data_IF_486650387478
#
_entry.id   IF_486650387478
#
_cell.length_a   1.000
_cell.length_b   1.000
_cell.length_c   1.000
_cell.angle_alpha   90.00
_cell.angle_beta   90.00
_cell.angle_gamma   90.00
#
_symmetry.space_group_name_H-M   'P 1'
#
loop_
_entity.id
_entity.type
_entity.pdbx_description
1 polymer ?
#
# COMPACT_ATOMS: atom_id res chain seq x y z
N UNK A 1 -5.47 18.52 -3.47
CA UNK A 1 -4.33 17.99 -4.03
C UNK A 1 -3.54 19.59 -4.81
N UNK A 2 -2.49 19.70 -4.72
CA UNK A 2 -2.14 21.26 -5.25
C UNK A 2 -0.83 21.00 -6.45
N UNK A 3 -0.22 21.87 -6.95
CA UNK A 3 0.75 21.53 -8.23
C UNK A 3 1.04 22.89 -8.14
N UNK A 4 2.82 22.83 -7.91
CA UNK A 4 3.60 23.94 -7.66
C UNK A 4 4.24 23.50 -9.00
N UNK A 5 5.16 24.88 -9.69
CA UNK A 5 6.18 24.73 -10.48
C UNK A 5 7.63 24.78 -9.69
N UNK A 6 8.36 24.27 -10.51
CA UNK A 6 9.67 24.93 -9.72
C UNK A 6 10.66 26.06 -9.78
N UNK A 7 9.21 27.08 -10.64
CA UNK A 7 9.95 28.41 -10.70
C UNK A 7 9.17 28.92 -10.06
N UNK A 8 8.05 28.41 -9.18
CA UNK A 8 6.94 29.40 -8.34
C UNK A 8 6.86 28.28 -6.81
N UNK A 9 7.15 28.27 -6.09
CA UNK A 9 7.05 27.71 -5.30
C UNK A 9 6.27 28.43 -4.08
N UNK A 10 6.19 29.61 -4.38
CA UNK A 10 5.76 30.34 -3.02
C UNK A 10 3.93 30.14 -2.79
N UNK A 11 3.13 30.00 -3.96
CA UNK A 11 2.04 29.68 -4.26
C UNK A 11 1.66 27.91 -5.12
N UNK A 12 0.51 27.52 -5.15
CA UNK A 12 0.41 26.24 -6.04
C UNK A 12 -0.32 26.66 -7.39
N UNK A 13 0.09 26.61 -8.87
CA UNK A 13 -0.50 27.30 -9.75
C UNK A 13 -1.59 26.05 -9.85
N UNK A 14 -1.67 25.34 -9.52
CA UNK A 14 -3.01 24.66 -9.40
C UNK A 14 -3.81 24.03 -8.12
N UNK A 15 -4.97 24.27 -7.75
CA UNK A 15 -5.68 24.01 -6.82
C UNK A 15 -6.48 23.15 -6.57
N UNK A 16 -6.96 21.85 -6.52
CA UNK A 16 -8.26 21.38 -6.68
C UNK A 16 -8.34 20.23 -5.30
N UNK A 17 -9.73 20.91 -4.66
CA UNK A 17 -10.43 20.26 -3.41
C UNK A 17 -10.97 18.82 -3.88
N UNK A 18 -10.42 17.54 -2.89
CA UNK A 18 -10.47 16.46 -3.42
C UNK A 18 -12.12 16.26 -2.32
N UNK A 19 -13.28 16.28 -2.82
CA UNK A 19 -14.78 16.02 -2.36
C UNK A 19 -15.17 14.41 -3.39
N UNK A 20 -15.55 13.79 -2.45
CA UNK A 20 -16.32 12.39 -2.61
C UNK A 20 -17.60 12.71 -3.03
N UNK A 21 -18.49 12.50 -4.11
CA UNK A 21 -20.21 12.34 -4.11
C UNK A 21 -20.77 13.90 -3.63
N UNK A 22 -19.68 15.14 -4.15
CA UNK A 22 -20.01 16.17 -3.74
C UNK A 22 -20.47 16.08 -2.61
N UNK A 23 -20.14 15.96 -1.20
CA UNK A 23 -20.83 15.94 0.27
C UNK A 23 -20.01 16.68 1.30
N UNK A 24 -18.96 15.68 1.13
CA UNK A 24 -17.98 15.99 1.82
C UNK A 24 -16.09 15.59 1.32
N UNK A 25 -15.35 16.95 1.75
CA UNK A 25 -14.03 16.90 1.17
C UNK A 25 -13.21 15.52 2.12
N UNK A 26 -12.02 14.66 1.50
CA UNK A 26 -11.81 13.63 1.82
C UNK A 26 -10.70 13.79 2.53
N UNK A 27 -10.22 13.84 3.33
CA UNK A 27 -9.65 14.01 4.58
C UNK A 27 -8.10 13.04 4.08
N UNK A 28 -7.59 13.38 2.97
CA UNK A 28 -6.49 12.81 2.96
C UNK A 28 -5.09 12.35 4.05
N UNK A 29 -4.92 10.94 4.17
CA UNK A 29 -3.92 10.57 4.87
C UNK A 29 -2.25 10.21 4.30
N UNK A 30 -2.22 10.01 3.37
CA UNK A 30 -1.14 9.17 2.24
C UNK A 30 -2.09 9.45 0.75
N UNK A 31 -1.12 9.39 0.00
CA UNK A 31 -1.11 9.56 -1.65
C UNK A 31 0.03 8.61 -2.18
N UNK A 32 -0.18 8.16 -3.54
CA UNK A 32 0.99 7.66 -4.29
C UNK A 32 0.29 7.66 -5.61
N UNK A 33 1.41 7.49 -6.59
CA UNK A 33 0.81 7.50 -7.69
C UNK A 33 1.99 6.09 -8.29
N UNK A 34 0.75 5.18 -9.66
CA UNK A 34 0.91 4.30 -9.87
C UNK A 34 2.30 4.38 -10.84
N UNK A 35 2.70 3.23 -10.86
CA UNK A 35 4.50 3.66 -11.76
C UNK A 35 4.24 4.07 -13.31
N UNK A 36 4.94 4.90 -13.36
CA UNK A 36 4.67 5.26 -15.23
C UNK A 36 3.26 5.97 -15.09
N UNK A 37 2.54 6.13 -14.20
CA UNK A 37 1.40 7.35 -14.13
C UNK A 37 1.40 8.51 -13.06
N UNK A 38 1.43 9.81 -14.11
CA UNK A 38 1.70 11.00 -13.74
C UNK A 38 0.45 11.47 -13.55
N UNK A 39 -0.43 11.20 -13.97
CA UNK A 39 -1.83 11.84 -14.18
C UNK A 39 -2.84 11.53 -12.72
N UNK A 40 -3.20 9.67 -12.73
CA UNK A 40 -3.84 9.15 -12.10
C UNK A 40 -3.13 8.90 -10.76
N UNK A 41 -3.70 8.72 -9.62
CA UNK A 41 -3.13 8.52 -8.45
C UNK A 41 -3.67 7.62 -7.44
N UNK A 42 -4.01 7.66 -6.53
CA UNK A 42 -4.43 6.64 -5.14
C UNK A 42 -4.59 7.71 -3.82
N UNK A 43 -5.20 7.74 -3.52
CA UNK A 43 -4.91 7.94 -1.71
C UNK A 43 -5.50 7.40 -0.69
N UNK A 44 -5.50 7.46 0.44
CA UNK A 44 -6.13 7.44 2.25
C UNK A 44 -6.39 8.25 2.18
N UNK A 45 -7.95 7.97 2.78
CA UNK A 45 -8.51 8.63 4.29
C UNK A 45 -8.24 8.37 5.71
N UNK A 46 -8.87 8.90 6.24
CA UNK A 46 -9.05 8.92 7.79
C UNK A 46 -10.02 8.22 8.03
N UNK A 47 -10.87 8.01 7.03
CA UNK A 47 -12.22 7.07 7.02
C UNK A 47 -11.74 5.48 7.05
N UNK A 48 -10.52 5.30 6.90
CA UNK A 48 -10.17 4.26 6.35
C UNK A 48 -10.75 3.55 5.10
N UNK A 49 -11.21 4.68 3.82
CA UNK A 49 -11.30 4.39 2.60
C UNK A 49 -10.06 4.89 1.67
N UNK A 50 -9.98 4.24 0.64
CA UNK A 50 -9.06 4.29 -0.78
C UNK A 50 -9.74 5.16 -1.39
N UNK A 51 -8.97 5.76 -2.55
CA UNK A 51 -9.78 6.41 -3.32
C UNK A 51 -8.74 6.48 -4.94
N UNK A 52 -8.95 6.30 -6.25
CA UNK A 52 -8.50 6.40 -7.17
C UNK A 52 -8.75 8.01 -8.00
N UNK A 53 -7.91 8.78 -8.29
CA UNK A 53 -8.16 10.12 -8.09
C UNK A 53 -7.32 10.36 -9.41
N UNK A 54 -7.51 11.34 -10.66
CA UNK A 54 -6.86 12.07 -11.39
C UNK A 54 -6.49 13.61 -11.22
N UNK A 55 -5.30 13.76 -11.83
CA UNK A 55 -5.08 15.51 -11.53
C UNK A 55 -5.99 16.14 -12.37
N UNK A 56 -5.79 15.97 -13.78
CA UNK A 56 -6.20 16.80 -14.97
C UNK A 56 -7.04 15.65 -15.54
N UNK A 57 -8.23 16.24 -16.59
CA UNK A 57 -8.91 15.57 -17.40
C UNK A 57 -10.61 15.96 -17.22
N UNK A 58 -11.09 15.00 -17.83
CA UNK A 58 -12.95 15.04 -17.33
C UNK A 58 -13.25 14.66 -16.34
N UNK A 59 -12.16 13.40 -15.71
CA UNK A 59 -12.19 13.01 -14.50
C UNK A 59 -11.44 13.64 -13.20
N UNK A 60 -11.05 14.44 -13.54
CA UNK A 60 -10.47 15.27 -12.57
C UNK A 60 -10.87 15.58 -10.96
N UNK A 61 -10.44 15.04 -10.04
CA UNK A 61 -10.91 14.74 -8.70
C UNK A 61 -10.67 13.28 -8.54
N UNK A 62 -11.66 13.36 -7.26
CA UNK A 62 -11.80 11.84 -7.01
C UNK A 62 -12.75 10.67 -7.54
N UNK A 63 -12.20 9.58 -8.12
CA UNK A 63 -12.67 8.66 -8.74
C UNK A 63 -13.63 7.51 -8.29
N UNK A 64 -12.96 5.90 -8.03
CA UNK A 64 -13.33 4.92 -7.72
C UNK A 64 -13.06 5.12 -6.04
N UNK A 65 -14.40 5.18 -5.77
CA UNK A 65 -13.41 4.28 -3.78
C UNK A 65 -13.90 3.17 -3.29
N UNK A 66 -12.85 2.15 -2.66
CA UNK A 66 -12.21 1.75 -2.42
C UNK A 66 -12.39 0.85 -1.01
N UNK A 67 -13.56 0.26 -0.51
CA UNK A 67 -13.90 -0.27 0.61
C UNK A 67 -13.24 -1.31 1.35
N UNK A 68 -12.35 -1.52 2.65
CA UNK A 68 -11.89 -2.40 3.55
C UNK A 68 -11.17 -2.41 4.63
N UNK A 69 -10.59 -0.79 5.09
CA UNK A 69 -9.76 -0.68 6.06
C UNK A 69 -11.35 -0.23 7.26
N UNK A 70 -10.78 -0.72 8.70
CA UNK A 70 -11.78 -0.27 9.87
C UNK A 70 -11.23 0.36 10.46
N UNK A 71 -10.52 1.56 10.44
CA UNK A 71 -9.53 2.60 10.69
C UNK A 71 -8.88 3.48 9.60
N UNK A 72 -8.09 5.02 9.94
CA UNK A 72 -7.18 5.34 9.60
C UNK A 72 -6.26 4.49 8.07
N UNK A 73 -6.18 5.09 7.03
CA UNK A 73 -5.25 4.14 6.25
C UNK A 73 -3.85 5.51 6.77
N UNK A 74 -2.99 4.60 7.18
CA UNK A 74 -1.69 5.52 7.68
C UNK A 74 -0.53 5.61 6.34
N UNK A 75 -0.53 4.60 5.51
CA UNK A 75 0.65 4.32 4.75
C UNK A 75 -0.16 3.22 3.34
N UNK A 76 0.65 4.45 2.06
CA UNK A 76 -0.18 3.77 1.01
C UNK A 76 1.07 3.65 -0.33
N UNK A 77 1.45 2.59 -0.76
CA UNK A 77 2.62 2.35 -1.59
C UNK A 77 1.96 1.80 -2.67
N UNK A 78 2.09 2.48 -4.02
CA UNK A 78 1.89 2.00 -5.09
C UNK A 78 2.94 0.50 -5.65
N UNK A 79 3.10 -0.81 -6.39
CA UNK A 79 3.91 -1.59 -7.05
C UNK A 79 4.83 -0.69 -7.72
N UNK A 80 6.54 -0.67 -7.75
CA UNK A 80 6.94 0.39 -8.57
C UNK A 80 8.64 -0.36 -9.12
N UNK A 81 8.53 -1.59 -8.39
CA UNK A 81 9.47 -2.58 -9.40
C UNK A 81 9.07 -3.00 -10.82
N UNK A 82 10.25 -2.44 -11.51
CA UNK A 82 10.09 -2.74 -13.07
C UNK A 82 10.80 -4.06 -12.94
N UNK A 83 9.67 -5.14 -14.09
CA UNK A 83 10.21 -6.23 -14.63
C UNK A 83 9.61 -6.27 -15.48
N UNK A 84 9.88 -8.14 -15.58
CA UNK A 84 9.33 -9.02 -16.86
C UNK A 84 7.75 -8.58 -17.17
N UNK A 85 7.14 -8.93 -15.74
CA UNK A 85 5.85 -8.38 -16.24
C UNK A 85 5.23 -7.33 -14.96
N UNK A 86 4.14 -6.91 -15.49
CA UNK A 86 3.28 -5.29 -15.14
C UNK A 86 2.71 -5.27 -13.88
N UNK A 87 3.14 -5.02 -12.65
CA UNK A 87 2.41 -4.70 -11.52
C UNK A 87 1.63 -3.50 -10.97
N UNK A 88 2.02 -2.71 -12.16
CA UNK A 88 1.53 -1.42 -12.10
C UNK A 88 -0.07 -1.02 -11.13
N UNK A 89 -0.59 -1.36 -11.60
CA UNK A 89 -1.56 -1.82 -11.29
C UNK A 89 -2.49 -2.48 -9.67
N UNK A 90 -1.36 -2.78 -9.24
CA UNK A 90 -1.01 -3.14 -7.84
C UNK A 90 -1.02 -1.96 -6.62
N UNK A 91 -1.37 -1.77 -5.24
CA UNK A 91 -0.56 -1.07 -4.45
C UNK A 91 -1.38 -1.54 -3.12
N UNK A 92 -0.32 -1.69 -1.83
CA UNK A 92 -0.67 -1.60 -0.52
C UNK A 92 -0.79 -0.44 -0.02
N UNK A 93 -1.60 -0.95 1.11
CA UNK A 93 -1.76 0.20 2.77
C UNK A 93 -1.92 -0.68 3.89
N UNK A 94 -1.74 0.25 5.06
CA UNK A 94 -1.46 0.39 5.86
C UNK A 94 -2.93 1.15 6.86
N UNK A 95 -2.67 0.61 8.20
CA UNK A 95 -4.29 1.19 8.60
C UNK A 95 -4.10 1.09 10.01
N UNK A 96 -4.76 1.84 10.71
CA UNK A 96 -4.58 1.57 12.70
C UNK A 96 -5.52 0.44 13.18
N UNK A 97 -6.28 -0.06 11.92
CA UNK A 97 -6.92 -1.52 12.17
C UNK A 97 -5.91 -2.48 12.51
N UNK A 98 -4.68 -2.17 12.47
CA UNK A 98 -3.72 -3.47 12.96
C UNK A 98 -3.34 -4.36 11.36
N UNK A 99 -4.32 -3.79 9.84
CA UNK A 99 -3.70 -4.69 8.81
C UNK A 99 -3.22 -3.61 8.11
N UNK A 100 -2.22 -5.00 7.11
CA UNK A 100 -1.96 -3.89 5.96
C UNK A 100 -3.02 -5.14 4.65
N UNK A 101 -3.47 -4.10 3.66
CA UNK A 101 -4.18 -5.06 2.88
C UNK A 101 -3.41 -4.42 1.09
N UNK A 102 -3.58 -5.48 0.34
CA UNK A 102 -3.19 -5.72 -0.85
C UNK A 102 -4.43 -5.35 -2.19
N UNK A 103 -4.04 -4.73 -2.88
CA UNK A 103 -5.71 -3.79 -3.36
C UNK A 103 -4.85 -4.15 -5.17
N UNK A 104 -6.05 -3.84 -6.05
CA UNK A 104 -5.70 -3.93 -7.20
C UNK A 104 -6.34 -2.43 -7.91
N UNK A 105 -6.35 -1.53 -8.63
CA UNK A 105 -6.97 -0.30 -8.95
C UNK A 105 -8.26 -0.90 -10.04
N UNK A 106 -8.03 -2.24 -10.33
CA UNK A 106 -9.29 -2.62 -11.25
C UNK A 106 -10.40 -3.24 -10.48
N UNK A 107 -10.14 -3.39 -9.27
CA UNK A 107 -11.31 -3.80 -8.46
C UNK A 107 -11.99 -2.75 -6.98
N UNK A 108 -12.57 -2.22 -6.46
CA UNK A 108 -13.13 -1.66 -5.44
C UNK A 108 -12.78 -2.30 -4.14
N UNK A 109 -11.96 -3.91 -4.06
CA UNK A 109 -11.98 -4.10 -2.66
C UNK A 109 -10.70 -5.34 -2.59
N UNK A 110 -10.78 -5.24 -1.63
CA UNK A 110 -8.69 -5.43 -1.31
C UNK A 110 -8.95 -7.23 -1.89
N UNK A 111 -7.68 -7.33 -2.57
CA UNK A 111 -7.18 -8.57 -3.24
C UNK A 111 -7.40 -9.67 -1.63
N UNK A 112 -6.37 -8.93 -1.11
CA UNK A 112 -6.21 -9.65 0.44
C UNK A 112 -5.76 -8.62 1.68
N UNK A 113 -6.30 -9.41 2.84
CA UNK A 113 -5.54 -8.67 4.59
C UNK A 113 -4.63 -9.92 5.01
N UNK A 114 -3.29 -8.87 5.26
CA UNK A 114 -2.12 -9.25 5.88
C UNK A 114 -2.33 -9.16 7.79
N UNK A 115 -2.69 -9.71 8.78
CA UNK A 115 -3.41 -9.67 9.92
C UNK A 115 -2.44 -10.15 11.09
N UNK A 116 -1.12 -10.27 10.71
CA UNK A 116 0.30 -10.75 12.31
C UNK A 116 0.37 -9.60 12.61
N UNK A 117 0.29 -8.43 12.34
CA UNK A 117 0.67 -7.08 12.69
C UNK A 117 0.37 -6.94 14.24
N UNK A 118 1.72 -6.77 15.07
CA UNK A 118 1.29 -6.71 16.69
C UNK A 118 0.38 -5.37 17.33
N UNK A 119 0.52 -4.20 16.82
CA UNK A 119 -0.17 -3.32 16.97
C UNK A 119 -0.41 -2.48 15.71
N UNK A 120 -0.95 -1.18 15.74
CA UNK A 120 -1.08 0.29 14.46
C UNK A 120 -0.32 0.09 13.57
N UNK A 121 -0.27 -0.43 12.39
CA UNK A 121 0.91 -0.14 11.25
C UNK A 121 0.88 1.26 10.87
N UNK A 122 1.38 1.83 10.88
CA UNK A 122 1.77 3.41 10.96
C UNK A 122 2.76 3.43 9.14
N UNK A 123 3.04 2.72 8.55
CA UNK A 123 4.16 2.89 7.07
C UNK A 123 4.01 1.28 6.49
N UNK A 124 3.97 1.43 5.40
CA UNK A 124 3.87 0.49 4.55
C UNK A 124 4.68 0.69 3.25
N UNK A 125 5.95 -0.10 2.36
CA UNK A 125 6.32 0.08 1.21
C UNK A 125 6.59 -0.60 0.79
N UNK A 126 6.49 -1.11 -0.41
CA UNK A 126 6.84 -2.15 -1.58
C UNK A 126 8.28 -1.63 -1.57
N UNK A 127 8.74 -2.87 -2.19
CA UNK A 127 10.30 -2.65 -2.45
C UNK A 127 10.53 -1.97 -4.01
N UNK A 128 10.87 -1.57 -4.05
CA UNK A 128 11.94 -0.70 -5.73
C UNK A 128 11.84 -1.59 -6.53
N UNK A 129 12.30 -3.23 -5.77
CA UNK A 129 13.23 -4.12 -7.27
C UNK A 129 12.67 -5.08 -7.19
N UNK A 130 11.92 -5.75 -5.81
CA UNK A 130 11.61 -7.34 -6.01
C UNK A 130 9.98 -7.38 -5.98
N UNK A 131 9.13 -8.13 -7.03
CA UNK A 131 8.23 -7.99 -7.63
C UNK A 131 7.17 -8.20 -6.58
N UNK A 132 7.46 -9.42 -5.35
CA UNK A 132 6.24 -9.77 -4.18
C UNK A 132 6.59 -8.87 -2.82
N UNK A 133 8.10 -8.30 -3.11
CA UNK A 133 8.59 -7.76 -1.05
C UNK A 133 7.93 -6.53 -0.87
N UNK A 134 7.34 -6.28 0.01
CA UNK A 134 7.15 -4.78 1.15
C UNK A 134 7.36 -5.49 2.52
N UNK A 135 7.12 -3.84 3.01
CA UNK A 135 8.05 -3.49 4.41
C UNK A 135 6.59 -3.19 5.16
N UNK A 136 6.51 -2.94 6.42
CA UNK A 136 5.58 -2.95 7.18
C UNK A 136 5.91 -2.07 8.54
N UNK A 137 5.63 -1.41 9.18
CA UNK A 137 5.96 -1.42 10.62
C UNK A 137 4.75 -0.64 11.67
N UNK A 138 5.18 -0.93 12.80
CA UNK A 138 3.82 -0.75 13.66
C UNK A 138 4.56 -0.15 15.22
N UNK A 139 3.52 0.14 16.15
CA UNK A 139 3.85 0.78 17.33
C UNK A 139 4.56 0.00 18.48
N UNK A 140 4.65 -1.03 18.11
CA UNK A 140 5.19 -2.42 19.19
C UNK A 140 6.32 -2.28 18.59
N UNK A 141 7.30 -1.24 17.52
CA UNK A 141 8.34 -1.46 17.38
C UNK A 141 9.19 -2.71 16.18
N UNK A 142 7.75 -2.77 15.58
CA UNK A 142 8.21 -4.51 14.62
C UNK A 142 8.87 -3.49 12.90
N UNK A 143 9.40 -4.33 12.75
CA UNK A 143 9.61 -4.11 11.07
C UNK A 143 9.56 -5.39 10.52
N UNK A 144 8.52 -5.76 9.72
CA UNK A 144 8.07 -7.00 9.04
C UNK A 144 8.52 -7.05 7.32
N UNK A 145 8.54 -7.86 7.22
CA UNK A 145 9.33 -8.05 5.55
C UNK A 145 8.32 -9.17 5.55
N UNK A 146 7.30 -8.88 4.26
CA UNK A 146 6.77 -9.87 3.50
C UNK A 146 6.83 -10.14 2.00
N UNK A 147 6.60 -11.55 1.64
CA UNK A 147 7.49 -12.19 0.52
C UNK A 147 5.90 -12.60 -0.05
N UNK A 148 5.05 -12.00 -1.28
CA UNK A 148 3.47 -12.64 -1.48
C UNK A 148 4.26 -14.02 -2.34
N UNK A 149 5.40 -14.46 -2.58
CA UNK A 149 5.72 -15.97 -2.63
C UNK A 149 6.02 -16.43 -2.02
N UNK A 150 6.36 -16.48 -0.79
CA UNK A 150 6.05 -17.06 0.41
C UNK A 150 4.73 -17.35 1.13
N UNK A 151 4.63 -18.01 2.18
CA UNK A 151 3.21 -18.22 3.58
C UNK A 151 2.62 -16.42 3.24
N UNK A 152 1.77 -16.35 3.22
CA UNK A 152 1.52 -14.71 3.33
C UNK A 152 0.65 -14.69 4.55
N UNK A 153 0.34 -16.14 5.64
CA UNK A 153 -0.17 -16.03 7.04
C UNK A 153 0.36 -14.94 7.93
N UNK A 154 1.86 -15.36 7.81
CA UNK A 154 3.01 -14.75 8.68
C UNK A 154 4.13 -14.15 7.93
N UNK A 155 4.84 -12.85 8.10
CA UNK A 155 5.93 -12.56 7.51
C UNK A 155 7.01 -13.29 7.36
N UNK A 156 7.94 -12.98 6.13
CA UNK A 156 9.01 -14.18 5.97
C UNK A 156 10.17 -13.36 6.57
N UNK A 157 10.30 -12.15 7.59
CA UNK A 157 11.28 -11.92 7.88
C UNK A 157 10.22 -11.18 8.93
N UNK A 158 10.83 -10.79 10.26
CA UNK A 158 10.33 -10.12 11.35
C UNK A 158 11.96 -9.43 12.69
N UNK A 159 11.37 -8.59 12.86
CA UNK A 159 12.68 -8.23 13.71
C UNK A 159 11.84 -6.83 14.71
N UNK A 160 11.77 -7.26 16.15
CA UNK A 160 11.80 -5.66 17.12
C UNK A 160 12.73 -4.97 17.05
N UNK A 161 13.04 -3.76 17.30
CA UNK A 161 14.16 -2.80 18.19
C UNK A 161 14.05 -3.08 19.61
N UNK A 162 14.94 -2.96 20.13
CA UNK A 162 15.69 -2.47 21.52
C UNK A 162 14.88 -1.45 21.65
N UNK A 163 13.62 -2.21 23.33
CA UNK A 163 12.50 -1.04 24.09
C UNK A 163 11.54 -1.21 23.42
N UNK A 164 10.84 -1.66 21.69
CA UNK A 164 10.45 -1.47 21.18
C UNK A 164 9.46 -0.15 21.07
N UNK A 165 9.96 0.62 21.04
CA UNK A 165 9.67 1.70 20.15
C UNK A 165 8.79 1.75 19.40
N UNK A 166 7.66 2.32 18.99
CA UNK A 166 7.32 2.76 17.76
C UNK A 166 7.78 2.85 16.62
N UNK A 167 7.73 2.64 15.70
CA UNK A 167 8.27 2.53 14.39
C UNK A 167 7.36 3.15 12.98
N UNK A 168 7.29 4.83 12.88
CA UNK A 168 6.79 5.70 12.40
C UNK A 168 6.43 5.71 10.88
N UNK A 169 8.03 5.19 9.93
CA UNK A 169 8.04 5.52 8.75
C UNK A 169 9.00 4.21 8.21
N UNK A 170 8.77 3.93 6.72
CA UNK A 170 9.44 3.01 6.12
C UNK A 170 10.30 3.26 4.94
N UNK A 171 11.73 2.80 4.05
CA UNK A 171 11.34 3.98 3.54
C UNK A 171 12.84 2.78 2.83
N UNK A 172 12.55 1.84 1.58
CA UNK A 172 13.33 1.18 0.77
C UNK A 172 14.73 2.24 0.45
N UNK A 173 15.83 1.88 0.05
CA UNK A 173 17.15 2.25 -0.42
C UNK A 173 16.39 2.74 -1.86
N UNK A 174 16.48 3.05 -3.13
CA UNK A 174 16.73 2.78 -4.54
C UNK A 174 17.26 1.60 -4.98
N UNK A 175 18.34 1.10 -4.37
CA UNK A 175 18.98 -0.74 -4.79
C UNK A 175 17.83 -1.52 -4.01
N UNK A 176 16.94 -1.40 -3.30
CA UNK A 176 16.18 -2.25 -2.80
C UNK A 176 16.62 -3.02 -1.63
N UNK A 177 18.25 -3.09 -1.08
CA UNK A 177 18.41 -4.06 -0.51
C UNK A 177 18.76 -3.31 1.22
N UNK A 178 18.44 -2.52 1.62
CA UNK A 178 18.32 -1.45 2.48
C UNK A 178 17.05 -1.16 2.81
N UNK A 179 16.90 -1.14 4.29
CA UNK A 179 15.60 -0.29 4.81
C UNK A 179 15.92 0.70 5.61
N UNK A 180 15.72 1.79 5.71
CA UNK A 180 15.65 2.72 6.94
C UNK A 180 13.92 2.55 7.34
N UNK A 181 14.61 2.84 8.70
CA UNK A 181 12.83 3.01 9.42
C UNK A 181 13.37 4.15 10.91
N UNK A 182 12.28 4.80 11.10
CA UNK A 182 12.05 6.03 12.17
C UNK A 182 11.81 5.83 13.13
N UNK A 183 12.02 5.77 14.35
CA UNK A 183 11.47 4.93 15.89
C UNK A 183 10.64 6.82 16.07
N UNK A 184 9.92 6.67 17.25
CA UNK A 184 9.31 7.23 18.55
C UNK A 184 10.34 8.65 19.47
N UNK A 185 11.76 7.31 19.32
CA UNK A 185 12.15 8.66 19.65
C UNK A 185 13.31 9.43 18.71
N UNK A 186 13.01 9.07 18.06
CA UNK A 186 14.15 10.14 16.83
C UNK A 186 15.28 8.95 16.56
N UNK A 187 15.22 8.02 16.72
CA UNK A 187 16.58 7.32 15.83
C UNK A 187 16.04 6.75 14.12
N UNK A 188 16.96 6.35 13.68
CA UNK A 188 16.95 5.69 12.53
C UNK A 188 18.01 4.19 12.25
N UNK A 189 17.17 3.46 12.00
CA UNK A 189 17.44 2.19 12.21
C UNK A 189 17.54 1.77 10.40
N UNK A 190 19.14 1.50 10.38
CA UNK A 190 19.27 1.14 8.66
C UNK A 190 19.40 -0.66 9.09
N UNK A 191 18.37 -1.46 8.03
CA UNK A 191 18.66 -3.07 8.13
C UNK A 191 18.97 -3.16 6.51
N UNK A 192 20.07 -4.51 6.54
CA UNK A 192 20.24 -5.36 5.36
C UNK A 192 19.64 -6.24 5.01
N UNK A 193 18.27 -6.07 4.01
CA UNK A 193 17.31 -7.15 3.93
C UNK A 193 18.30 -8.49 3.02
N UNK A 194 19.36 -8.40 2.62
CA UNK A 194 20.49 -9.03 2.10
C UNK A 194 19.46 -10.23 0.78
N UNK A 195 20.30 -11.35 0.49
CA UNK A 195 19.08 -11.89 -0.55
C UNK A 195 17.96 -12.26 -0.67
N UNK A 196 17.30 -12.12 0.56
CA UNK A 196 15.19 -11.47 0.01
C UNK A 196 15.09 -10.54 -0.59
N UNK A 197 16.29 -9.71 -0.94
CA UNK A 197 15.85 -8.16 -1.02
C UNK A 197 16.41 -8.44 -2.74
N UNK A 198 16.82 -9.80 -3.39
CA UNK A 198 17.64 -9.94 -4.53
C UNK A 198 16.51 -10.30 -5.27
N UNK A 199 15.57 -9.55 -6.52
CA UNK A 199 15.17 -10.30 -7.64
C UNK A 199 15.31 -11.56 -8.01
N UNK A 200 14.46 -12.40 -8.30
CA UNK A 200 14.72 -14.20 -9.61
C UNK A 200 13.40 -13.55 -10.58
N UNK A 201 14.28 -13.83 -11.57
CA UNK A 201 13.03 -13.87 -12.74
C UNK A 201 12.06 -14.69 -12.57
N UNK A 202 12.34 -15.60 -11.84
CA UNK A 202 11.05 -16.87 -11.85
C UNK A 202 10.22 -15.98 -10.69
N UNK A 203 10.56 -14.76 -9.80
CA UNK A 203 9.73 -14.14 -8.85
C UNK A 203 8.84 -13.90 -9.60
N UNK A 204 8.97 -12.75 -10.42
CA UNK A 204 7.81 -12.17 -11.05
C UNK A 204 6.38 -13.22 -11.84
N UNK A 205 7.20 -14.26 -12.04
CA UNK A 205 6.04 -15.50 -12.52
C UNK A 205 5.57 -16.44 -11.56
N UNK A 206 6.46 -16.26 -10.44
CA UNK A 206 5.63 -16.97 -9.33
C UNK A 206 4.18 -16.22 -8.76
N UNK A 207 4.66 -14.26 -8.51
CA UNK A 207 3.97 -13.28 -7.55
C UNK A 207 2.59 -13.36 -8.73
N UNK A 208 2.60 -13.63 -9.68
CA UNK A 208 1.65 -13.59 -11.09
C UNK A 208 0.53 -14.60 -10.93
N UNK A 209 1.36 -16.13 -10.07
CA UNK A 209 0.01 -17.23 -10.06
C UNK A 209 0.05 -17.09 -8.10
N UNK A 210 0.65 -16.15 -7.91
CA UNK A 210 -0.02 -16.16 -6.35
C UNK A 210 -0.94 -15.35 -6.61
N UNK A 211 -0.95 -14.34 -7.46
CA UNK A 211 -2.44 -13.43 -7.76
C UNK A 211 -3.15 -14.08 -8.06
N UNK A 212 -2.90 -15.40 -8.91
CA UNK A 212 -4.54 -16.24 -9.25
C UNK A 212 -5.27 -16.91 -8.08
N UNK A 213 -4.24 -17.47 -7.40
CA UNK A 213 -4.46 -18.18 -6.05
C UNK A 213 -5.02 -17.12 -5.17
N UNK A 214 -4.72 -16.09 -4.87
CA UNK A 214 -5.32 -15.39 -4.28
C UNK A 214 -7.03 -15.13 -4.43
N UNK A 215 -6.79 -14.59 -5.53
CA UNK A 215 -8.35 -14.17 -6.68
C UNK A 215 -9.05 -15.45 -6.20
N UNK A 216 -8.75 -16.62 -6.64
CA UNK A 216 -9.43 -17.96 -6.70
C UNK A 216 -9.95 -17.74 -5.31
N UNK A 217 -9.43 -17.93 -4.31
CA UNK A 217 -9.92 -18.22 -2.77
C UNK A 217 -10.70 -17.01 -2.47
N UNK A 218 -10.73 -16.13 -3.36
CA UNK A 218 -11.44 -14.59 -2.61
C UNK A 218 -13.19 -15.09 -3.37
N UNK A 219 -13.01 -15.82 -4.52
CA UNK A 219 -14.67 -16.20 -5.31
C UNK A 219 -15.28 -17.35 -4.69
N UNK A 220 -14.33 -18.18 -3.89
CA UNK A 220 -15.04 -19.37 -3.38
C UNK A 220 -15.96 -18.82 -1.93
N UNK A 221 -15.53 -17.35 -1.43
CA UNK A 221 -16.76 -16.63 -0.35
C UNK A 221 -17.18 -15.88 -0.95
N UNK A 222 -17.34 -15.73 -2.32
CA UNK A 222 -18.81 -14.63 -2.58
C UNK A 222 -19.85 -15.62 -3.20
N UNK A 223 -19.91 -16.77 -3.15
CA UNK A 223 -20.67 -17.71 -3.32
C UNK A 223 -22.23 -18.12 -2.65
N UNK A 224 -21.42 -17.79 -1.04
CA UNK A 224 -22.50 -18.38 0.05
C UNK A 224 -23.14 -17.07 0.94
N UNK A 225 -23.31 -15.71 -0.26
CA UNK A 225 -24.42 -15.03 -0.08
C UNK A 225 -25.43 -14.32 -0.94
N UNK A 226 -25.50 -15.12 -1.45
CA UNK A 226 -26.86 -14.93 -2.68
C UNK A 226 -27.30 -15.82 -3.03
N UNK A 227 -28.03 -16.82 -1.97
CA UNK A 227 -29.37 -16.92 -2.07
C UNK A 227 -30.50 -16.85 -1.62
N UNK A 228 -31.13 -16.29 -2.91
CA UNK A 228 -32.39 -15.37 -2.58
C UNK A 228 -33.17 -16.37 -2.08
N UNK A 229 -33.94 -16.01 -0.88
CA UNK A 229 -35.19 -16.55 -1.03
C UNK A 229 -36.19 -15.28 -0.92
N UNK A 230 -36.46 -15.77 -2.56
CA UNK A 230 -37.93 -15.37 -3.02
C UNK A 230 -39.01 -16.27 -2.74
N UNK A 231 -40.11 -16.22 -1.55
CA UNK A 231 -40.97 -16.42 -1.54
C UNK A 231 -42.47 -15.80 -0.35
#
# INVERSE_FOLDING_TARGET
MCSWSLDMLSQPQESMELVYNKSKPVAVTGMAFPTGDVNNYVVGSEEGMVYTASRHGSKAGIGEMFEGHQGPVTGISCHNAVGPIDFSHLFVTSSFDWTVKLWTTKHNKPLYSFEDNADYVYDVMWSPVHPALFAAVDGMGRLDLWNLNNDTEVPTASVTIEGASALNRVRWASGGREVAVGDSEGRVWIYDVGELAVPHTEDWTRFARTLVEIRANRGDGEEEGAVELAA
#
